data_IF_362444219282
#
_entry.id   IF_362444219282
#
_cell.length_a   1.000
_cell.length_b   1.000
_cell.length_c   1.000
_cell.angle_alpha   90.00
_cell.angle_beta   90.00
_cell.angle_gamma   90.00
#
_symmetry.space_group_name_H-M   'P 1'
#
loop_
_entity.id
_entity.type
_entity.pdbx_description
1 polymer ?
#
# COMPACT_ATOMS: atom_id res chain seq x y z
N UNK A 1 -2.18 -30.72 -2.17
CA UNK A 1 -0.54 -30.25 -1.65
C UNK A 1 -1.46 -29.70 -0.13
N UNK A 2 -0.85 -29.82 0.53
CA UNK A 2 -1.02 -29.37 2.13
C UNK A 2 0.26 -28.49 2.53
N UNK A 3 0.29 -27.28 2.39
CA UNK A 3 1.20 -26.46 2.60
C UNK A 3 1.74 -26.62 3.72
N UNK A 4 3.52 -26.72 3.72
CA UNK A 4 4.04 -27.67 4.57
C UNK A 4 4.86 -25.74 5.71
N UNK A 5 4.18 -25.04 5.60
CA UNK A 5 4.10 -24.08 6.21
C UNK A 5 3.89 -23.72 8.05
N UNK A 6 4.36 -24.12 8.58
CA UNK A 6 4.79 -24.36 10.19
C UNK A 6 4.95 -22.95 10.66
N UNK A 7 3.62 -22.05 10.91
CA UNK A 7 3.87 -20.45 11.35
C UNK A 7 5.01 -20.51 11.69
N UNK A 8 5.07 -21.53 13.20
CA UNK A 8 5.74 -21.48 14.11
C UNK A 8 7.39 -21.24 14.24
N UNK A 9 7.77 -22.00 13.09
CA UNK A 9 8.69 -21.86 13.07
C UNK A 9 9.63 -20.78 11.41
N UNK A 10 8.40 -20.20 11.20
CA UNK A 10 8.68 -18.50 10.81
C UNK A 10 9.00 -17.65 11.93
N UNK A 11 7.77 -18.21 13.08
CA UNK A 11 7.96 -17.28 13.83
C UNK A 11 9.41 -16.87 14.39
N UNK A 12 10.02 -18.19 14.91
CA UNK A 12 11.42 -18.53 15.67
C UNK A 12 12.38 -17.99 15.15
N UNK A 13 12.25 -17.76 13.02
CA UNK A 13 12.98 -17.87 12.35
C UNK A 13 13.37 -16.20 12.31
N UNK A 14 11.80 -15.82 12.62
CA UNK A 14 12.18 -14.21 12.49
C UNK A 14 12.44 -13.70 14.04
N UNK A 15 12.48 -14.42 14.92
CA UNK A 15 13.02 -13.89 16.38
C UNK A 15 14.41 -14.35 16.61
N UNK A 16 15.05 -15.22 15.74
CA UNK A 16 16.39 -15.67 16.23
C UNK A 16 17.13 -14.64 14.79
N UNK A 17 16.69 -13.83 14.03
CA UNK A 17 16.72 -13.18 12.89
C UNK A 17 16.33 -12.26 12.29
N UNK A 18 16.21 -11.27 12.92
CA UNK A 18 15.35 -10.20 12.45
C UNK A 18 15.94 -8.88 11.44
N UNK A 19 16.99 -9.35 10.56
CA UNK A 19 17.31 -9.39 9.45
C UNK A 19 16.80 -9.46 8.34
N UNK A 20 15.17 -10.49 8.86
CA UNK A 20 15.07 -11.14 7.92
C UNK A 20 13.72 -10.64 7.56
N UNK A 21 13.29 -9.68 8.30
CA UNK A 21 12.10 -9.27 8.93
C UNK A 21 12.08 -7.82 7.69
N UNK A 22 13.50 -7.33 8.09
CA UNK A 22 14.06 -5.94 7.36
C UNK A 22 14.05 -6.33 5.75
N UNK A 23 14.49 -7.25 5.79
CA UNK A 23 14.25 -8.00 3.79
C UNK A 23 13.40 -8.16 3.65
N UNK A 24 12.34 -9.08 4.04
CA UNK A 24 11.02 -8.70 4.03
C UNK A 24 9.85 -7.50 3.32
N UNK A 25 10.57 -6.27 4.68
CA UNK A 25 10.08 -5.29 4.12
C UNK A 25 10.62 -4.39 3.26
N UNK A 26 11.93 -4.58 2.92
CA UNK A 26 13.03 -3.82 1.71
C UNK A 26 12.13 -4.24 0.55
N UNK A 27 11.59 -5.92 0.36
CA UNK A 27 10.87 -6.28 -0.99
C UNK A 27 9.41 -6.56 -1.34
N UNK A 28 8.48 -5.63 -0.27
CA UNK A 28 6.89 -5.23 -0.91
C UNK A 28 6.71 -4.75 -1.89
N UNK A 29 7.58 -3.18 -2.49
CA UNK A 29 7.48 -2.71 -3.20
C UNK A 29 7.11 -3.75 -4.82
N UNK A 30 8.26 -4.46 -4.40
CA UNK A 30 8.25 -5.70 -5.55
C UNK A 30 7.13 -6.39 -5.76
N UNK A 31 6.19 -6.50 -4.67
CA UNK A 31 5.37 -7.62 -4.70
C UNK A 31 4.09 -6.72 -5.27
N UNK A 32 4.22 -4.90 -4.62
CA UNK A 32 2.57 -4.19 -5.69
C UNK A 32 3.59 -4.13 -7.18
N UNK A 33 4.34 -4.08 -7.52
CA UNK A 33 4.84 -4.35 -8.85
C UNK A 33 4.18 -5.49 -9.80
N UNK A 34 3.97 -6.89 -8.88
CA UNK A 34 4.03 -7.73 -9.42
C UNK A 34 2.16 -8.12 -9.98
N UNK A 35 2.23 -7.07 -8.26
CA UNK A 35 0.25 -6.85 -8.95
C UNK A 35 -0.27 -5.62 -10.13
N UNK A 36 0.29 -4.97 -10.51
CA UNK A 36 0.81 -3.97 -12.14
C UNK A 36 0.31 -5.14 -13.02
N UNK A 37 1.11 -6.63 -13.06
CA UNK A 37 1.06 -7.08 -14.61
C UNK A 37 -0.35 -7.51 -15.03
N UNK A 38 -1.14 -8.17 -13.67
CA UNK A 38 -2.94 -8.41 -13.72
C UNK A 38 -3.53 -7.26 -14.48
N UNK A 39 -3.34 -5.73 -13.62
CA UNK A 39 -3.76 -4.81 -13.97
C UNK A 39 -3.56 -4.39 -14.98
N UNK A 40 -2.39 -4.42 -15.73
CA UNK A 40 -2.22 -4.26 -17.16
C UNK A 40 -2.92 -4.92 -18.22
N UNK A 41 -2.78 -5.84 -17.88
CA UNK A 41 -3.62 -6.92 -18.74
C UNK A 41 -5.50 -6.99 -19.02
N UNK A 42 -5.78 -6.46 -17.80
CA UNK A 42 -7.39 -6.19 -17.63
C UNK A 42 -7.36 -4.51 -18.66
N UNK A 43 -6.47 -3.92 -18.52
CA UNK A 43 -6.44 -2.60 -18.97
C UNK A 43 -6.57 -2.78 -20.68
N UNK A 44 -5.78 -4.18 -21.10
CA UNK A 44 -5.24 -4.25 -22.41
C UNK A 44 -6.72 -4.93 -22.64
N UNK A 45 -7.44 -5.67 -22.27
CA UNK A 45 -8.75 -6.16 -22.18
C UNK A 45 -9.89 -5.34 -22.21
N UNK A 46 -9.72 -4.19 -22.38
CA UNK A 46 -10.87 -2.86 -22.10
C UNK A 46 -12.00 -3.05 -20.45
N UNK A 47 -11.60 -4.22 -20.23
CA UNK A 47 -12.21 -4.69 -18.77
C UNK A 47 -11.94 -3.19 -17.80
N UNK A 48 -10.89 -2.35 -17.47
CA UNK A 48 -10.58 -1.47 -16.34
C UNK A 48 -10.10 -0.27 -17.23
N UNK A 49 -10.05 0.51 -16.84
CA UNK A 49 -9.70 2.11 -17.29
C UNK A 49 -9.21 2.65 -16.17
N UNK A 50 -7.91 2.72 -16.07
CA UNK A 50 -7.45 4.02 -15.05
C UNK A 50 -7.37 4.95 -14.92
N UNK A 51 -7.42 5.39 -15.87
CA UNK A 51 -7.60 7.16 -16.18
C UNK A 51 -9.54 8.01 -15.26
N UNK A 52 -10.48 6.78 -15.82
CA UNK A 52 -11.71 7.19 -15.19
C UNK A 52 -11.51 6.06 -13.78
N UNK A 53 -11.27 4.91 -13.43
CA UNK A 53 -11.35 4.55 -12.28
C UNK A 53 -10.16 4.90 -10.99
N UNK A 54 -9.14 5.31 -11.60
CA UNK A 54 -7.81 5.12 -10.20
C UNK A 54 -7.91 6.71 -10.17
N UNK A 55 -7.98 7.76 -10.97
CA UNK A 55 -8.43 9.13 -10.89
C UNK A 55 -7.46 9.25 -9.96
N UNK A 56 -7.50 11.24 -9.35
CA UNK A 56 -7.04 11.49 -8.29
C UNK A 56 -6.84 10.44 -7.26
N UNK A 57 -7.86 10.14 -6.81
CA UNK A 57 -8.36 9.16 -5.38
C UNK A 57 -7.27 8.07 -5.13
N UNK A 58 -7.23 6.83 -6.51
CA UNK A 58 -6.30 5.96 -6.67
C UNK A 58 -5.02 6.86 -6.33
N UNK A 59 -4.79 7.72 -7.27
CA UNK A 59 -3.21 8.12 -7.27
C UNK A 59 -2.90 8.64 -5.48
N UNK A 60 -3.84 9.32 -4.97
CA UNK A 60 -3.38 9.61 -3.66
C UNK A 60 -3.21 8.32 -2.35
N UNK A 61 -4.10 7.20 -2.76
CA UNK A 61 -3.74 5.78 -2.13
C UNK A 61 -2.62 5.32 -2.01
N UNK A 62 -2.11 5.23 -3.89
CA UNK A 62 -0.61 5.07 -3.86
C UNK A 62 0.27 5.47 -3.11
N UNK A 63 0.13 6.88 -3.12
CA UNK A 63 1.31 7.44 -2.81
C UNK A 63 0.79 7.60 -1.26
N UNK A 64 -0.06 7.80 -0.51
CA UNK A 64 -0.39 6.68 1.31
C UNK A 64 0.46 5.28 1.65
N UNK A 65 0.38 4.76 0.53
CA UNK A 65 0.61 3.48 0.45
C UNK A 65 2.35 3.25 0.62
N UNK A 66 2.83 3.92 -0.53
CA UNK A 66 4.62 3.96 -0.58
C UNK A 66 4.99 4.37 0.44
N UNK A 67 4.31 5.93 0.60
CA UNK A 67 4.84 6.63 1.76
C UNK A 67 4.67 6.11 3.49
N UNK A 68 4.07 5.25 3.49
CA UNK A 68 3.71 4.28 5.04
C UNK A 68 4.35 3.19 4.60
N UNK A 69 4.74 2.67 3.23
CA UNK A 69 5.90 1.26 3.44
C UNK A 69 7.29 2.18 3.71
N UNK A 70 7.15 3.40 2.84
CA UNK A 70 8.89 3.77 3.37
C UNK A 70 9.12 4.00 5.13
N UNK A 71 8.56 4.40 5.22
CA UNK A 71 8.37 4.44 7.09
C UNK A 71 8.12 3.23 7.90
N UNK A 72 7.80 2.25 7.21
CA UNK A 72 7.38 1.18 7.53
C UNK A 72 8.81 -0.08 7.42
N UNK A 73 9.97 0.36 6.34
CA UNK A 73 10.98 -0.50 5.86
C UNK A 73 11.97 0.76 7.05
N UNK A 74 11.61 1.76 7.10
CA UNK A 74 13.05 2.77 8.00
C UNK A 74 12.99 2.70 9.38
N UNK A 75 11.69 2.59 9.50
CA UNK A 75 11.16 2.17 11.28
C UNK A 75 11.79 0.61 11.27
N UNK A 76 11.56 -0.30 10.69
CA UNK A 76 12.34 -2.06 10.74
C UNK A 76 13.93 -1.79 10.91
N UNK A 77 14.29 -1.06 9.72
CA UNK A 77 16.03 -0.80 10.03
C UNK A 77 15.89 -0.24 11.77
N UNK A 78 15.84 0.96 12.14
CA UNK A 78 16.11 1.60 12.94
C UNK A 78 15.76 0.42 14.12
N UNK A 79 14.71 -0.23 14.34
CA UNK A 79 14.83 -1.41 15.81
C UNK A 79 15.58 -2.34 15.39
N UNK A 80 15.89 -2.84 14.62
CA UNK A 80 17.04 -4.09 14.06
C UNK A 80 18.14 -3.35 14.94
N UNK A 81 18.38 -2.12 14.34
CA UNK A 81 19.58 -1.45 15.22
C UNK A 81 19.46 -1.09 16.45
N UNK A 82 18.75 -1.04 17.39
CA UNK A 82 18.27 -0.76 18.34
C UNK A 82 18.06 -2.20 19.35
N UNK A 83 18.63 -3.24 18.66
CA UNK A 83 18.67 -4.36 19.09
C UNK A 83 17.13 -5.14 19.64
N UNK A 84 16.18 -4.69 19.15
CA UNK A 84 14.90 -4.60 19.28
C UNK A 84 14.43 -6.63 18.84
N UNK A 85 13.47 -7.35 19.90
CA UNK A 85 13.45 -8.67 19.47
C UNK A 85 12.35 -8.37 18.14
N UNK A 86 13.07 -9.50 17.07
CA UNK A 86 11.99 -9.44 15.82
C UNK A 86 10.54 -9.58 16.23
N UNK A 87 10.20 -10.50 17.39
CA UNK A 87 8.92 -10.63 17.26
C UNK A 87 8.33 -9.12 17.87
N UNK A 88 8.70 -8.36 18.53
CA UNK A 88 8.61 -7.11 18.62
C UNK A 88 8.50 -6.25 17.58
N UNK A 89 9.39 -6.18 16.71
CA UNK A 89 9.07 -5.86 15.43
C UNK A 89 8.09 -6.03 14.57
N UNK A 90 7.70 -7.32 14.43
CA UNK A 90 6.76 -7.62 13.74
C UNK A 90 5.45 -6.90 14.06
N UNK A 91 5.10 -7.63 15.53
CA UNK A 91 4.06 -6.16 16.34
C UNK A 91 3.74 -4.48 15.84
N UNK A 92 5.28 -3.97 15.97
CA UNK A 92 5.17 -2.62 15.29
C UNK A 92 4.70 -2.71 13.67
N UNK A 93 5.27 -3.57 13.06
CA UNK A 93 5.07 -3.26 11.86
C UNK A 93 3.63 -3.48 11.48
N UNK A 94 3.14 -4.93 12.11
CA UNK A 94 1.61 -4.69 11.85
C UNK A 94 0.94 -3.72 12.34
N UNK A 95 1.26 -2.97 13.12
CA UNK A 95 0.65 -2.15 13.94
C UNK A 95 0.21 -1.01 12.69
N UNK A 96 1.45 -0.49 12.72
CA UNK A 96 1.66 0.48 11.37
C UNK A 96 1.00 0.72 10.30
N UNK A 97 0.50 -0.99 9.38
CA UNK A 97 0.16 -1.20 8.70
C UNK A 97 -1.69 -0.82 8.55
N UNK A 98 -1.84 -1.34 9.98
CA UNK A 98 -3.35 -1.17 10.87
C UNK A 98 -4.07 0.95 10.54
N UNK A 99 -2.89 1.16 11.12
CA UNK A 99 -2.37 2.62 11.54
C UNK A 99 -3.06 3.30 10.06
N UNK A 100 -2.01 2.77 9.08
CA UNK A 100 -2.12 3.23 7.70
C UNK A 100 -3.32 3.07 7.09
N UNK A 101 -4.27 1.53 6.86
CA UNK A 101 -5.13 0.88 6.58
C UNK A 101 -6.54 1.91 6.59
N UNK A 102 -6.08 1.91 8.24
CA UNK A 102 -7.54 2.81 8.91
C UNK A 102 -7.83 4.29 8.75
N UNK A 103 -6.53 4.92 8.70
CA UNK A 103 -5.96 6.25 8.09
C UNK A 103 -6.65 6.38 6.56
N UNK A 104 -6.42 5.72 5.62
CA UNK A 104 -6.93 5.68 4.21
C UNK A 104 -8.57 5.41 4.61
N UNK A 105 -9.09 4.18 5.15
CA UNK A 105 -10.22 4.06 4.96
C UNK A 105 -11.11 5.35 5.82
N UNK A 106 -10.65 5.87 6.73
CA UNK A 106 -11.44 6.94 7.42
C UNK A 106 -11.18 7.86 6.49
N UNK A 107 -9.91 8.58 5.58
CA UNK A 107 -10.20 9.57 4.59
C UNK A 107 -10.62 9.30 3.20
N UNK A 108 -10.95 7.79 2.80
CA UNK A 108 -11.24 8.09 1.57
C UNK A 108 -12.82 8.51 1.35
N UNK A 109 -13.73 8.49 2.44
CA UNK A 109 -14.86 9.28 2.24
C UNK A 109 -14.64 10.75 1.99
N UNK A 110 -13.51 11.35 2.21
CA UNK A 110 -12.92 13.15 2.00
C UNK A 110 -12.51 13.11 0.78
N UNK A 111 -11.75 11.82 0.28
CA UNK A 111 -10.99 12.23 -0.83
C UNK A 111 -11.78 12.18 -2.03
N UNK A 112 -13.13 10.82 -1.73
CA UNK A 112 -14.08 10.43 -2.36
C UNK A 112 -15.23 11.93 -2.83
N UNK A 113 -15.12 12.86 -1.60
CA UNK A 113 -15.86 13.83 -1.71
C UNK A 113 -15.15 14.79 -3.12
N UNK A 114 -13.58 14.77 -2.90
CA UNK A 114 -12.53 15.99 -3.93
C UNK A 114 -13.12 15.34 -4.60
N UNK A 115 -12.69 14.01 -5.31
CA UNK A 115 -12.79 14.07 -6.93
C UNK A 115 -14.12 14.23 -7.41
N UNK A 116 -15.08 13.66 -7.05
CA UNK A 116 -16.78 14.16 -7.11
C UNK A 116 -16.92 15.72 -7.49
N UNK A 117 -16.60 16.42 -6.58
CA UNK A 117 -16.01 18.19 -7.31
C UNK A 117 -15.46 17.99 -7.94
N UNK A 118 -14.25 18.12 -8.00
CA UNK A 118 -13.07 18.05 -9.29
C UNK A 118 -13.68 17.56 -10.78
N UNK A 119 -14.37 16.40 -10.60
CA UNK A 119 -15.04 15.49 -12.06
C UNK A 119 -16.47 16.48 -12.45
N UNK A 120 -16.93 17.31 -11.06
CA UNK A 120 -18.28 18.42 -11.49
C UNK A 120 -17.47 19.83 -12.02
N UNK A 121 -16.73 19.90 -11.31
CA UNK A 121 -15.74 21.26 -12.12
C UNK A 121 -14.96 20.45 -13.48
N UNK A 122 -14.67 20.08 -13.81
CA UNK A 122 -14.22 19.57 -15.66
C UNK A 122 -15.79 19.41 -16.20
N UNK A 123 -16.28 19.39 -15.80
CA UNK A 123 -17.68 19.10 -16.86
C UNK A 123 -18.34 20.18 -16.52
N UNK A 124 -18.37 21.64 -15.76
CA UNK A 124 -19.01 22.69 -16.39
C UNK A 124 -17.83 23.45 -16.92
N UNK A 125 -16.56 23.55 -16.57
CA UNK A 125 -15.49 24.32 -17.56
C UNK A 125 -15.45 24.09 -18.80
N UNK A 126 -15.73 22.55 -19.30
CA UNK A 126 -15.85 22.18 -20.65
C UNK A 126 -16.97 22.40 -21.10
N UNK A 127 -17.91 23.02 -20.80
CA UNK A 127 -19.57 24.02 -21.38
C UNK A 127 -19.23 25.41 -21.35
N UNK A 128 -18.19 26.06 -20.98
CA UNK A 128 -17.72 27.29 -21.13
C UNK A 128 -16.67 27.78 -22.34
N UNK A 129 -16.13 26.69 -22.82
CA UNK A 129 -14.80 26.72 -23.85
C UNK A 129 -15.74 26.29 -25.41
N UNK A 130 -17.36 26.48 -25.45
CA UNK A 130 -17.49 26.05 -26.52
C UNK A 130 -18.68 26.80 -27.62
N UNK A 131 -18.81 28.46 -26.26
CA UNK A 131 -19.74 29.52 -27.17
C UNK A 131 -18.55 30.31 -27.12
#
# INVERSE_FOLDING_TARGET
MELPFNIIDILHAVEAKPGYLVAFAAFHPFALMLLLIPLWIFKKAGVYSPAQELGIFGFSVVVIMMVGWLFGFASQILLMFMDVAGLKMLMVYFAMYLCITAFVIVNANGLKKMYEKDQLKKKIGGISSNR
#
